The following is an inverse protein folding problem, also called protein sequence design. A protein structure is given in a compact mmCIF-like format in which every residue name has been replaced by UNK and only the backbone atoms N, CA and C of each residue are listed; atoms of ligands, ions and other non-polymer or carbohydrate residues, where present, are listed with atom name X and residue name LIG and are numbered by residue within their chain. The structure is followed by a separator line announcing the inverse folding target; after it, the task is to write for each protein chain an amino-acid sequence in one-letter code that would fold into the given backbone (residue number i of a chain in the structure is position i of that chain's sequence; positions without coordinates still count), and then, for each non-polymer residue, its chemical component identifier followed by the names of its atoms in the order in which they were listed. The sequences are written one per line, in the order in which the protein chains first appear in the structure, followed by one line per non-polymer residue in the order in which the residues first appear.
data_IF_224480300658
#
_entry.id   IF_224480300658
#
_cell.length_a   1.000
_cell.length_b   1.000
_cell.length_c   1.000
_cell.angle_alpha   90.00
_cell.angle_beta   90.00
_cell.angle_gamma   90.00
#
_symmetry.space_group_name_H-M   'P 1'
#
loop_
_entity.id
_entity.type
_entity.pdbx_description
1 polymer ?
#
# COMPACT_ATOMS: atom_id res chain seq x y z
N UNK A 1 -68.28 -8.53 -34.43
CA UNK A 1 -67.28 -9.03 -33.96
C UNK A 1 -66.31 -9.27 -34.46
N UNK A 2 -65.25 -8.62 -34.01
CA UNK A 2 -64.11 -8.91 -34.48
C UNK A 2 -63.33 -9.76 -33.85
N UNK A 3 -62.50 -10.58 -34.60
CA UNK A 3 -62.30 -12.31 -34.48
C UNK A 3 -60.73 -11.88 -33.68
N UNK A 4 -60.75 -13.26 -33.06
CA UNK A 4 -59.43 -12.86 -31.93
C UNK A 4 -58.08 -13.15 -32.37
N UNK A 5 -58.51 -13.75 -33.97
CA UNK A 5 -57.12 -13.78 -35.57
C UNK A 5 -56.89 -12.39 -35.40
N UNK A 6 -57.39 -11.60 -35.47
CA UNK A 6 -57.61 -9.73 -35.91
C UNK A 6 -56.28 -9.09 -35.02
N UNK A 7 -57.38 -9.54 -33.57
CA UNK A 7 -56.46 -8.46 -32.34
C UNK A 7 -55.24 -9.02 -32.48
N UNK A 8 -54.49 -10.57 -32.45
CA UNK A 8 -53.41 -10.72 -32.45
C UNK A 8 -52.40 -10.40 -33.38
N UNK A 9 -53.26 -10.36 -35.16
CA UNK A 9 -51.88 -9.52 -35.64
C UNK A 9 -51.99 -8.32 -35.95
N UNK A 10 -52.71 -7.41 -35.03
CA UNK A 10 -52.59 -6.03 -34.53
C UNK A 10 -51.55 -5.49 -33.51
N UNK A 11 -51.50 -6.81 -32.77
CA UNK A 11 -50.95 -6.44 -31.70
C UNK A 11 -49.01 -7.29 -31.76
N UNK A 12 -49.01 -7.55 -32.97
CA UNK A 12 -47.83 -8.25 -33.29
C UNK A 12 -46.52 -7.22 -33.52
N UNK A 13 -46.88 -6.42 -34.26
CA UNK A 13 -45.47 -5.38 -34.38
C UNK A 13 -44.97 -4.78 -33.07
N UNK A 14 -46.24 -4.60 -32.76
CA UNK A 14 -45.83 -3.64 -31.29
C UNK A 14 -45.31 -4.21 -29.97
N UNK A 15 -45.32 -5.70 -30.38
CA UNK A 15 -44.79 -6.65 -28.50
C UNK A 15 -43.83 -6.70 -29.07
N UNK A 16 -43.06 -6.49 -30.27
CA UNK A 16 -41.35 -6.74 -30.54
C UNK A 16 -40.69 -5.83 -29.99
N UNK A 17 -41.50 -4.44 -30.47
CA UNK A 17 -40.91 -2.79 -30.13
C UNK A 17 -41.02 -2.90 -28.20
N UNK A 18 -41.68 -3.23 -27.75
CA UNK A 18 -42.11 -3.06 -26.53
C UNK A 18 -41.22 -4.13 -25.47
N UNK A 19 -41.17 -5.28 -26.09
CA UNK A 19 -40.11 -6.36 -25.50
C UNK A 19 -38.59 -5.64 -26.00
N UNK A 20 -38.26 -4.94 -26.86
CA UNK A 20 -36.79 -4.66 -27.38
C UNK A 20 -36.60 -3.30 -26.50
N UNK A 21 -37.59 -2.53 -26.05
CA UNK A 21 -37.25 -1.40 -25.18
C UNK A 21 -37.50 -1.96 -23.66
N UNK A 22 -38.00 -2.71 -23.43
CA UNK A 22 -37.69 -2.96 -21.90
C UNK A 22 -36.56 -4.09 -22.00
N UNK A 23 -36.05 -4.56 -22.79
CA UNK A 23 -34.84 -5.47 -22.80
C UNK A 23 -33.61 -4.39 -22.74
N UNK A 24 -33.53 -3.61 -23.48
CA UNK A 24 -32.50 -2.10 -23.36
C UNK A 24 -32.39 -1.66 -22.20
N UNK A 25 -33.81 -0.78 -21.53
CA UNK A 25 -33.71 -0.68 -20.55
C UNK A 25 -33.36 -1.52 -18.78
N UNK A 26 -33.66 -3.02 -18.92
CA UNK A 26 -32.96 -3.60 -18.41
C UNK A 26 -31.45 -4.17 -18.46
N UNK A 27 -31.13 -3.96 -19.62
CA UNK A 27 -29.46 -4.00 -20.37
C UNK A 27 -28.96 -2.48 -19.38
N UNK A 28 -29.75 -1.51 -19.80
CA UNK A 28 -29.07 -0.03 -19.36
C UNK A 28 -29.17 -0.13 -18.08
N UNK A 29 -30.36 -0.25 -17.15
CA UNK A 29 -29.97 -0.76 -15.52
C UNK A 29 -29.05 -2.03 -15.31
N UNK A 30 -29.22 -3.20 -15.66
CA UNK A 30 -27.88 -3.50 -15.37
C UNK A 30 -26.34 -2.95 -15.91
N UNK A 31 -26.04 -2.58 -17.19
CA UNK A 31 -24.80 -1.52 -17.12
C UNK A 31 -24.97 -0.66 -16.44
N UNK A 32 -25.78 0.13 -15.51
CA UNK A 32 -25.72 1.61 -14.53
C UNK A 32 -25.30 0.84 -12.96
N UNK A 33 -25.70 0.01 -12.87
CA UNK A 33 -25.34 -1.30 -11.86
C UNK A 33 -24.11 -2.00 -11.93
N UNK A 34 -23.48 -2.02 -12.61
CA UNK A 34 -22.20 -2.40 -13.37
C UNK A 34 -21.31 -1.47 -13.28
N UNK A 35 -21.82 0.29 -13.71
CA UNK A 35 -21.04 0.96 -13.56
C UNK A 35 -20.88 1.97 -11.98
N UNK A 36 -21.00 1.38 -11.46
CA UNK A 36 -20.87 1.60 -10.09
C UNK A 36 -19.38 1.32 -10.02
N UNK A 37 -18.70 2.73 -10.34
CA UNK A 37 -17.34 3.11 -10.56
C UNK A 37 -17.13 3.16 -8.86
N UNK A 38 -15.78 2.71 -8.36
CA UNK A 38 -15.45 2.26 -6.74
C UNK A 38 -15.20 4.08 -6.57
N UNK A 39 -15.92 4.78 -5.78
CA UNK A 39 -15.99 5.97 -5.40
C UNK A 39 -14.79 5.78 -4.61
N UNK A 40 -13.64 6.39 -4.87
CA UNK A 40 -12.44 6.87 -4.32
C UNK A 40 -12.71 7.87 -3.07
N UNK A 41 -12.06 8.08 -2.03
CA UNK A 41 -12.69 8.72 -1.11
C UNK A 41 -11.30 10.02 -0.36
N UNK A 42 -10.17 9.77 -1.21
CA UNK A 42 -9.31 10.36 -0.77
C UNK A 42 -9.12 11.65 -1.85
N UNK A 43 -8.89 13.12 -1.21
CA UNK A 43 -8.82 14.19 -2.17
C UNK A 43 -7.55 14.54 -1.63
N UNK A 44 -6.73 14.49 -2.99
CA UNK A 44 -5.29 15.40 -3.23
C UNK A 44 -5.22 16.91 -2.62
N UNK A 45 -6.35 17.31 -2.57
CA UNK A 45 -6.08 19.21 -2.28
C UNK A 45 -6.62 19.20 -0.90
N UNK A 46 -8.18 18.21 -0.52
CA UNK A 46 -8.79 18.96 0.98
C UNK A 46 -8.87 17.79 1.43
N UNK A 47 -8.43 18.26 2.85
CA UNK A 47 -8.67 17.24 3.89
C UNK A 47 -10.02 16.54 4.41
N UNK A 48 -10.13 15.52 4.50
CA UNK A 48 -11.01 14.55 4.65
C UNK A 48 -10.76 14.09 6.09
N UNK A 49 -11.84 13.66 6.68
CA UNK A 49 -12.03 13.11 8.15
C UNK A 49 -12.42 11.77 8.16
N UNK A 50 -11.50 10.96 8.94
CA UNK A 50 -12.09 10.01 9.19
C UNK A 50 -12.07 9.42 10.52
N UNK A 51 -13.04 8.13 10.90
CA UNK A 51 -13.48 7.65 11.99
C UNK A 51 -12.74 6.54 12.45
N UNK A 52 -11.91 6.82 13.22
CA UNK A 52 -11.44 5.76 13.86
C UNK A 52 -12.35 4.58 14.38
N UNK A 53 -11.80 3.43 14.32
CA UNK A 53 -13.10 2.31 14.24
C UNK A 53 -12.54 1.24 15.23
N UNK A 54 -11.28 0.76 14.90
CA UNK A 54 -10.88 -0.05 16.14
C UNK A 54 -8.90 0.07 16.04
N UNK A 55 -8.34 -0.50 16.87
CA UNK A 55 -6.92 0.18 17.66
C UNK A 55 -6.98 -0.96 18.59
N UNK A 56 -5.49 -2.12 17.86
CA UNK A 56 -5.36 -3.36 18.50
C UNK A 56 -3.69 -2.87 18.32
N UNK A 57 -3.64 -3.44 19.58
CA UNK A 57 -1.97 -3.24 20.06
C UNK A 57 -1.31 -4.51 19.95
N UNK A 58 0.26 -4.29 18.51
CA UNK A 58 0.62 -5.05 18.10
C UNK A 58 2.01 -5.31 18.94
N UNK A 59 2.47 -4.13 19.44
CA UNK A 59 3.73 -4.30 20.48
C UNK A 59 3.57 -3.25 21.67
N UNK A 60 4.69 -3.38 22.68
CA UNK A 60 4.35 -2.30 23.68
C UNK A 60 4.56 -0.73 22.69
N UNK A 61 4.95 -0.66 22.13
CA UNK A 61 4.85 0.99 21.01
C UNK A 61 4.39 0.56 19.57
N UNK A 62 3.78 -0.07 19.39
CA UNK A 62 3.17 -0.39 17.97
C UNK A 62 1.45 -0.54 17.90
N UNK A 63 0.89 -0.12 17.38
CA UNK A 63 -0.44 -0.31 17.61
C UNK A 63 -0.81 -0.21 15.88
N UNK A 64 -2.34 -0.74 15.34
CA UNK A 64 -3.11 -1.28 13.97
C UNK A 64 -4.53 -0.03 14.52
N UNK A 65 -4.54 0.71 13.86
CA UNK A 65 -5.25 1.98 13.36
C UNK A 65 -6.19 1.81 12.01
N UNK A 66 -7.54 1.09 12.38
CA UNK A 66 -8.29 1.07 11.40
C UNK A 66 -9.46 2.15 11.31
N UNK A 67 -9.46 2.91 9.99
CA UNK A 67 -10.34 4.02 9.92
C UNK A 67 -11.63 3.78 8.95
N UNK A 68 -12.61 4.15 9.09
CA UNK A 68 -14.17 3.60 8.50
C UNK A 68 -13.73 4.59 7.56
N UNK A 69 -14.26 4.30 6.02
CA UNK A 69 -14.52 5.22 4.72
C UNK A 69 -16.22 4.99 5.18
N UNK A 70 -16.46 6.33 4.44
CA UNK A 70 -18.32 6.97 4.09
C UNK A 70 -18.98 5.62 4.43
N UNK A 71 -18.66 4.78 3.34
CA UNK A 71 -19.59 3.61 2.92
C UNK A 71 -18.80 2.43 2.98
N UNK A 72 -19.48 1.18 2.89
CA UNK A 72 -19.18 -0.24 3.20
C UNK A 72 -17.95 -0.37 1.74
N UNK A 73 -18.78 -0.24 1.03
CA UNK A 73 -17.99 -0.67 -0.52
C UNK A 73 -17.16 0.51 -0.69
N UNK A 74 -16.74 1.82 -0.37
CA UNK A 74 -16.03 2.36 -0.89
C UNK A 74 -14.49 1.51 -0.77
N UNK A 75 -13.79 2.68 -1.80
CA UNK A 75 -12.23 2.14 -1.71
C UNK A 75 -11.66 3.44 -1.33
N UNK A 76 -10.21 3.48 -0.53
CA UNK A 76 -9.29 4.26 -0.20
C UNK A 76 -9.38 5.71 -1.43
N UNK A 77 -8.80 4.59 -2.40
CA UNK A 77 -8.39 5.44 -3.39
C UNK A 77 -7.22 5.68 -3.70
N UNK A 78 -5.87 4.84 -2.92
CA UNK A 78 -4.82 4.68 -3.06
C UNK A 78 -4.02 4.49 -3.61
N UNK A 79 -3.06 5.18 -5.22
CA UNK A 79 -2.32 4.10 -6.17
C UNK A 79 -1.51 3.22 -5.48
N UNK A 80 -0.74 2.28 -5.42
CA UNK A 80 0.09 1.34 -4.77
C UNK A 80 1.57 1.96 -5.02
N UNK A 81 2.03 2.50 -4.08
CA UNK A 81 3.55 3.37 -3.68
C UNK A 81 3.22 4.71 -3.35
N UNK A 82 2.13 5.17 -3.62
CA UNK A 82 1.58 5.96 -2.64
C UNK A 82 1.79 6.68 -1.40
N UNK A 83 1.15 7.59 -0.78
CA UNK A 83 0.89 7.31 0.76
C UNK A 83 -0.28 8.45 0.72
N UNK A 84 -0.59 8.89 2.25
CA UNK A 84 -1.53 10.18 2.49
C UNK A 84 -0.88 10.82 4.03
N UNK A 85 -0.94 11.62 3.98
CA UNK A 85 -0.93 13.06 4.68
C UNK A 85 -1.73 12.86 5.81
N UNK A 86 -1.61 12.85 6.90
CA UNK A 86 -2.55 12.76 8.97
C UNK A 86 -1.75 14.23 8.93
N UNK A 87 -2.78 14.77 9.28
CA UNK A 87 -2.50 16.14 10.21
C UNK A 87 -3.30 16.43 11.68
N UNK A 88 -2.86 17.12 12.50
CA UNK A 88 -3.31 17.64 13.65
C UNK A 88 -2.75 18.55 14.04
N UNK A 89 -3.23 19.56 14.88
CA UNK A 89 -2.60 20.40 15.51
C UNK A 89 -2.28 20.25 16.68
N UNK A 90 -1.42 20.54 17.30
CA UNK A 90 -0.36 20.07 18.44
C UNK A 90 0.39 21.27 18.36
N UNK A 91 -0.11 21.55 20.07
CA UNK A 91 0.99 23.24 20.57
C UNK A 91 0.64 24.74 19.37
N UNK A 92 -0.90 24.35 18.95
CA UNK A 92 -1.26 25.57 18.25
C UNK A 92 -0.75 25.59 16.79
N UNK A 93 -0.02 24.57 16.25
CA UNK A 93 0.52 24.12 14.80
C UNK A 93 -0.18 23.36 14.28
N UNK A 94 -0.14 23.51 13.29
CA UNK A 94 -1.08 22.30 12.47
C UNK A 94 0.70 21.54 11.77
N UNK A 95 0.73 20.03 12.50
CA UNK A 95 1.63 19.16 11.82
C UNK A 95 1.08 18.17 11.35
N UNK A 96 1.96 18.05 10.08
CA UNK A 96 1.85 16.88 9.32
C UNK A 96 2.78 16.01 9.29
N UNK A 97 2.56 14.39 8.78
CA UNK A 97 2.78 13.35 8.55
C UNK A 97 2.66 12.44 7.35
N UNK A 98 3.53 11.76 6.61
CA UNK A 98 3.53 10.88 5.69
C UNK A 98 3.02 9.58 6.52
N UNK A 99 2.06 8.94 5.87
CA UNK A 99 1.90 7.29 6.39
C UNK A 99 1.44 6.37 4.95
N UNK A 100 1.95 5.24 5.19
CA UNK A 100 1.55 4.16 3.92
C UNK A 100 0.18 2.84 4.53
N UNK A 101 -0.76 3.57 4.13
CA UNK A 101 -1.71 2.67 4.85
C UNK A 101 -1.17 0.78 4.35
N UNK A 102 -1.87 0.07 5.19
CA UNK A 102 -1.23 -1.71 4.92
C UNK A 102 -2.26 -2.41 4.25
N UNK A 103 -3.71 -1.86 4.21
CA UNK A 103 -4.50 -1.97 2.89
C UNK A 103 -4.29 -1.55 1.66
N UNK A 104 -5.40 -2.25 0.69
CA UNK A 104 -5.29 -2.21 -0.27
C UNK A 104 -6.56 -1.80 -0.69
N UNK A 105 -7.01 -1.09 -2.42
CA UNK A 105 -8.13 -0.50 -2.54
C UNK A 105 -8.97 -1.66 -2.70
N UNK A 106 -8.40 -3.08 -2.57
CA UNK A 106 -9.66 -4.68 -2.79
C UNK A 106 -10.37 -4.20 -1.36
N UNK A 107 -9.89 -3.58 -0.08
CA UNK A 107 -10.19 -3.68 1.37
C UNK A 107 -11.20 -2.71 1.31
N UNK A 108 -12.05 -2.94 1.15
CA UNK A 108 -13.23 -2.22 1.28
C UNK A 108 -13.81 -1.64 2.36
N UNK A 109 -14.54 0.02 2.62
CA UNK A 109 -15.26 0.11 3.82
C UNK A 109 -14.14 0.58 4.91
N UNK A 110 -12.56 0.42 4.60
CA UNK A 110 -11.47 0.72 5.80
C UNK A 110 -10.74 0.87 4.86
N UNK A 111 -9.95 1.76 5.51
CA UNK A 111 -8.15 1.39 5.48
C UNK A 111 -7.38 1.22 7.48
N UNK A 112 -6.22 0.59 6.98
CA UNK A 112 -5.43 0.49 7.96
C UNK A 112 -4.10 1.16 8.13
N UNK A 113 -3.28 1.77 9.16
CA UNK A 113 -2.39 2.14 9.49
C UNK A 113 -1.78 1.38 10.33
N UNK A 114 -0.49 0.87 10.15
CA UNK A 114 0.55 0.51 11.45
C UNK A 114 1.33 1.27 11.74
N UNK A 115 1.78 1.80 13.08
CA UNK A 115 2.17 3.16 13.40
C UNK A 115 2.90 2.79 15.02
N UNK A 116 4.17 3.01 14.76
CA UNK A 116 5.50 3.30 16.17
C UNK A 116 5.26 4.31 16.46
N UNK A 117 4.68 4.35 17.70
CA UNK A 117 5.02 5.54 19.08
C UNK A 117 5.87 6.06 18.73
N UNK A 118 6.46 7.00 19.14
CA UNK A 118 7.95 7.62 19.11
C UNK A 118 7.27 8.29 20.62
N UNK A 119 8.17 8.52 21.79
CA UNK A 119 8.10 9.32 23.07
C UNK A 119 8.00 10.67 22.64
N UNK A 120 8.80 11.15 21.43
CA UNK A 120 9.07 12.29 21.04
C UNK A 120 8.36 12.99 19.88
N UNK A 121 7.65 11.74 19.21
CA UNK A 121 7.17 12.22 17.69
C UNK A 121 5.51 12.51 18.14
N UNK A 122 5.24 13.56 17.37
CA UNK A 122 4.35 14.13 16.76
C UNK A 122 2.88 13.60 16.78
N UNK A 123 2.84 12.95 15.27
CA UNK A 123 1.60 12.40 15.11
C UNK A 123 1.70 11.37 15.80
N UNK A 124 2.78 10.38 15.54
CA UNK A 124 2.87 9.02 16.04
C UNK A 124 2.40 9.17 17.47
N UNK A 125 2.44 9.91 18.48
CA UNK A 125 1.91 10.34 19.55
C UNK A 125 0.34 10.57 19.99
N UNK A 126 0.24 11.68 19.06
CA UNK A 126 -1.29 11.91 18.83
C UNK A 126 -2.20 11.02 18.12
N UNK A 127 -1.57 9.87 17.04
CA UNK A 127 -2.48 8.88 17.04
C UNK A 127 -2.69 7.70 18.19
N UNK A 128 -1.55 7.70 18.75
CA UNK A 128 -1.70 6.71 20.21
C UNK A 128 -2.38 7.18 21.13
N UNK A 129 -2.80 8.58 21.42
CA UNK A 129 -3.76 8.95 22.11
C UNK A 129 -5.41 9.26 21.92
N UNK A 130 -5.79 8.75 20.51
CA UNK A 130 -6.94 8.37 19.86
C UNK A 130 -7.60 7.37 20.52
N UNK A 131 -8.87 7.61 20.68
CA UNK A 131 -10.00 6.90 20.99
C UNK A 131 -10.68 6.51 20.27
N UNK A 132 -11.62 5.16 19.95
CA UNK A 132 -12.54 4.78 18.93
C UNK A 132 -13.74 5.85 19.60
N UNK A 133 -13.82 6.73 17.60
CA UNK A 133 -14.73 7.56 17.23
C UNK A 133 -14.18 8.58 17.08
N UNK A 134 -13.23 8.54 17.40
CA UNK A 134 -12.62 10.05 17.35
C UNK A 134 -12.28 10.13 15.52
N UNK A 135 -12.10 11.47 14.97
CA UNK A 135 -11.85 11.45 13.51
C UNK A 135 -10.51 12.07 13.53
N UNK A 136 -9.74 11.60 12.09
CA UNK A 136 -8.77 12.14 11.57
C UNK A 136 -8.27 12.91 10.63
N UNK A 137 -7.93 13.85 10.35
CA UNK A 137 -7.94 14.91 8.99
C UNK A 137 -6.97 14.25 8.41
N UNK A 138 -7.33 13.81 7.05
CA UNK A 138 -6.39 12.67 5.92
C UNK A 138 -6.23 13.45 4.68
N UNK A 139 -4.77 13.91 4.26
CA UNK A 139 -5.01 14.17 2.99
C UNK A 139 -4.42 13.33 1.76
N UNK A 140 -4.28 12.78 0.70
CA UNK A 140 -4.12 11.86 -0.57
C UNK A 140 -4.84 11.83 -1.76
N UNK A 141 -4.65 10.79 -2.67
CA UNK A 141 -3.14 10.51 -2.94
C UNK A 141 -1.78 11.67 -2.91
N UNK A 142 -0.27 11.41 -2.45
CA UNK A 142 0.44 11.68 -2.41
C UNK A 142 1.87 10.94 -2.39
N UNK A 143 2.83 11.44 -3.21
CA UNK A 143 4.02 10.88 -3.33
C UNK A 143 3.93 10.81 -4.98
N UNK A 144 5.54 10.26 -5.58
CA UNK A 144 5.28 10.29 -7.05
C UNK A 144 5.76 8.65 -7.41
N UNK A 145 6.23 7.78 -6.68
CA UNK A 145 6.27 6.15 -7.35
C UNK A 145 4.36 5.77 -7.03
N UNK A 146 4.56 5.44 -8.15
CA UNK A 146 2.87 4.54 -8.57
C UNK A 146 3.85 3.15 -9.03
N UNK A 147 3.15 1.83 -8.23
CA UNK A 147 3.46 0.28 -8.90
C UNK A 147 2.54 0.19 -9.97
N UNK A 148 3.16 -0.48 -10.67
CA UNK A 148 2.31 -1.26 -12.08
C UNK A 148 2.61 -2.54 -12.18
N UNK A 149 2.21 -3.42 -12.40
CA UNK A 149 2.52 -4.99 -12.52
C UNK A 149 3.40 -5.02 -13.76
N UNK A 150 5.12 -5.83 -13.33
CA UNK A 150 5.38 -5.63 -14.31
C UNK A 150 6.66 -4.75 -14.65
N UNK A 151 6.89 -3.68 -14.03
CA UNK A 151 7.02 -2.18 -14.11
C UNK A 151 8.82 -2.04 -14.58
N UNK A 152 8.92 -3.06 -14.00
CA UNK A 152 10.70 -3.92 -13.41
C UNK A 152 10.39 -5.07 -13.41
N UNK A 153 11.37 -5.79 -13.60
CA UNK A 153 11.37 -7.48 -13.56
C UNK A 153 12.12 -7.76 -12.14
N UNK A 154 12.24 -6.80 -11.67
CA UNK A 154 13.01 -6.73 -10.07
C UNK A 154 12.69 -5.81 -9.15
N UNK A 155 12.65 -6.37 -7.78
CA UNK A 155 12.57 -4.95 -7.00
C UNK A 155 13.41 -5.00 -5.85
N UNK A 156 14.32 -4.73 -5.50
CA UNK A 156 15.29 -4.66 -4.49
C UNK A 156 14.48 -3.60 -3.84
N UNK A 157 14.21 -4.04 -2.27
CA UNK A 157 13.85 -3.55 -1.07
C UNK A 157 14.47 -3.50 0.15
N UNK A 158 14.69 -1.69 0.49
CA UNK A 158 15.29 -1.99 1.91
C UNK A 158 14.88 -0.81 2.93
N UNK A 159 14.46 -2.03 3.95
CA UNK A 159 13.01 -0.87 4.74
C UNK A 159 13.88 -0.95 6.48
N UNK A 160 13.63 0.08 6.72
CA UNK A 160 14.11 -0.12 8.01
C UNK A 160 12.93 0.56 8.93
N UNK A 161 12.52 -0.26 10.21
CA UNK A 161 11.35 0.15 10.61
C UNK A 161 10.38 0.33 10.56
N UNK A 162 9.77 1.21 10.65
CA UNK A 162 8.43 1.89 9.90
C UNK A 162 8.43 2.46 8.55
N UNK A 163 9.87 2.16 8.16
CA UNK A 163 9.88 2.18 6.72
C UNK A 163 9.66 0.83 5.77
N UNK A 164 8.81 0.39 6.50
CA UNK A 164 7.87 -1.10 5.73
C UNK A 164 7.05 -1.15 5.41
N UNK A 165 6.52 0.03 5.77
CA UNK A 165 4.78 -0.13 5.00
C UNK A 165 4.35 -0.03 3.72
N UNK A 166 5.46 0.84 2.74
CA UNK A 166 5.37 1.14 1.12
C UNK A 166 6.36 0.26 0.58
N UNK A 167 6.88 -0.77 1.38
CA UNK A 167 7.37 -2.22 0.71
C UNK A 167 6.34 -2.77 0.88
N UNK A 168 5.85 -3.40 1.91
CA UNK A 168 4.46 -4.01 2.42
C UNK A 168 3.85 -3.91 1.43
N UNK A 169 2.81 -2.85 1.54
CA UNK A 169 1.91 -2.24 0.01
C UNK A 169 2.82 -3.01 -1.45
N UNK A 170 3.68 -2.65 -1.88
CA UNK A 170 3.81 -3.02 -3.04
C UNK A 170 3.94 -4.32 -3.22
N UNK A 171 4.76 -4.68 -2.08
CA UNK A 171 4.64 -6.80 -1.85
C UNK A 171 3.26 -7.40 -1.84
N UNK A 172 2.43 -6.87 -1.28
CA UNK A 172 0.91 -7.06 -0.98
C UNK A 172 0.29 -6.98 -2.48
N UNK A 173 0.41 -6.23 -3.05
CA UNK A 173 -0.29 -5.81 -4.09
C UNK A 173 0.33 -6.66 -5.52
N UNK A 174 1.90 -6.53 -5.84
CA UNK A 174 2.29 -7.44 -6.77
C UNK A 174 2.18 -8.91 -6.37
N UNK A 175 2.07 -9.90 -5.13
CA UNK A 175 2.07 -11.16 -5.09
C UNK A 175 0.23 -11.42 -5.22
N UNK A 176 -0.65 -10.37 -5.18
CA UNK A 176 -1.81 -10.66 -5.34
C UNK A 176 -2.50 -10.38 -7.00
N UNK A 177 -1.83 -9.60 -7.41
CA UNK A 177 -2.00 -9.53 -9.04
C UNK A 177 -1.50 -10.46 -10.02
N UNK A 178 -2.92 -10.88 -10.74
CA UNK A 178 -2.39 -11.83 -11.02
C UNK A 178 -1.68 -11.76 -12.84
N UNK A 179 -0.71 -12.20 -13.16
CA UNK A 179 0.50 -12.00 -14.06
C UNK A 179 1.48 -11.06 -13.91
N UNK A 180 1.29 -10.74 -12.99
CA UNK A 180 2.54 -9.88 -12.38
C UNK A 180 4.04 -11.07 -11.74
N UNK A 181 5.07 -10.86 -12.51
CA UNK A 181 5.87 -11.77 -12.23
C UNK A 181 7.24 -11.12 -11.74
N UNK A 182 7.12 -9.39 -11.47
CA UNK A 182 8.09 -9.22 -10.60
C UNK A 182 8.51 -9.66 -9.68
N UNK A 183 10.16 -9.95 -9.42
CA UNK A 183 10.67 -10.36 -8.50
C UNK A 183 10.71 -9.78 -7.62
N UNK A 184 10.76 -9.58 -6.22
CA UNK A 184 10.72 -9.17 -4.89
C UNK A 184 11.90 -9.34 -3.85
N UNK A 185 12.14 -8.67 -3.25
CA UNK A 185 13.54 -9.13 -2.55
C UNK A 185 13.55 -7.92 -1.47
N UNK A 186 13.80 -8.16 -0.30
CA UNK A 186 13.57 -7.40 0.86
C UNK A 186 14.51 -7.80 2.18
N UNK A 187 15.29 -6.31 2.20
CA UNK A 187 15.87 -6.38 3.12
C UNK A 187 15.51 -5.43 4.47
N UNK A 188 15.31 -6.05 5.60
CA UNK A 188 14.09 -5.42 6.34
C UNK A 188 14.85 -5.34 7.77
N UNK A 189 15.70 -4.06 8.10
CA UNK A 189 15.99 -3.93 9.15
C UNK A 189 16.15 -3.36 10.50
N UNK A 190 15.95 -4.08 11.76
CA UNK A 190 15.14 -3.15 13.06
C UNK A 190 16.21 -3.13 14.26
N UNK A 191 15.61 -2.96 15.33
CA UNK A 191 16.60 -2.61 16.93
C UNK A 191 16.82 -4.19 17.02
N UNK A 192 15.83 -5.12 17.59
CA UNK A 192 15.27 -5.89 17.78
C UNK A 192 14.16 -6.96 17.41
N UNK A 193 13.93 -8.06 17.71
CA UNK A 193 13.56 -8.77 17.43
C UNK A 193 11.82 -8.61 17.20
N UNK A 194 11.70 -8.19 18.39
CA UNK A 194 9.60 -7.60 18.72
C UNK A 194 9.50 -6.11 18.15
N UNK A 195 10.82 -5.28 17.65
CA UNK A 195 10.42 -4.28 16.61
C UNK A 195 9.89 -4.71 15.01
N UNK A 196 9.93 -5.98 14.44
CA UNK A 196 9.78 -6.33 13.19
C UNK A 196 8.24 -6.37 13.56
N UNK A 197 8.11 -5.28 12.32
CA UNK A 197 6.62 -5.23 12.00
C UNK A 197 6.04 -5.98 10.97
N UNK A 198 4.80 -6.50 11.21
CA UNK A 198 4.27 -7.15 9.77
C UNK A 198 4.81 -8.90 9.38
N UNK A 199 5.84 -9.06 10.84
CA UNK A 199 6.57 -10.13 10.26
C UNK A 199 5.36 -11.37 9.98
N UNK A 200 4.60 -11.96 10.63
CA UNK A 200 3.64 -13.03 10.17
C UNK A 200 3.38 -12.88 8.87
N UNK A 201 2.62 -11.65 8.19
CA UNK A 201 2.09 -11.13 7.40
C UNK A 201 3.35 -11.38 6.07
N UNK A 202 4.87 -10.91 6.15
CA UNK A 202 5.64 -10.91 5.00
C UNK A 202 5.76 -12.36 4.96
N UNK A 203 6.34 -12.90 5.84
CA UNK A 203 6.34 -14.52 6.00
C UNK A 203 5.64 -15.33 5.59
N UNK A 204 3.96 -15.05 5.59
CA UNK A 204 3.08 -15.75 4.78
C UNK A 204 3.12 -15.53 3.55
N UNK A 205 3.41 -14.36 3.32
CA UNK A 205 3.48 -13.54 1.83
C UNK A 205 4.49 -14.33 1.24
N UNK A 206 5.78 -14.25 1.88
CA UNK A 206 7.25 -15.12 1.30
C UNK A 206 6.87 -16.26 0.62
N UNK A 207 6.26 -17.60 1.74
CA UNK A 207 5.81 -18.71 1.57
C UNK A 207 4.68 -19.16 0.72
N UNK A 208 3.85 -18.54 0.47
CA UNK A 208 3.07 -17.89 -0.28
C UNK A 208 3.41 -17.47 -2.11
N UNK A 209 4.80 -17.37 -1.88
CA UNK A 209 5.04 -16.72 -3.22
C UNK A 209 5.68 -17.23 -4.25
N UNK A 210 5.55 -18.98 -3.91
CA UNK A 210 6.25 -19.38 -5.26
C UNK A 210 8.24 -19.31 -5.44
N UNK A 211 8.45 -18.80 -4.46
CA UNK A 211 9.95 -18.22 -4.23
C UNK A 211 10.03 -16.88 -5.17
N UNK A 212 8.72 -16.18 -5.62
CA UNK A 212 8.77 -14.78 -6.40
C UNK A 212 9.61 -13.97 -5.35
N UNK A 213 9.06 -13.93 -3.54
CA UNK A 213 9.29 -13.06 -3.11
C UNK A 213 10.64 -13.55 -1.75
N UNK A 214 11.62 -12.69 -1.88
CA UNK A 214 12.70 -13.44 -0.78
C UNK A 214 12.56 -12.60 0.31
N UNK A 215 13.26 -12.47 1.35
CA UNK A 215 13.29 -11.67 2.54
C UNK A 215 13.95 -12.00 3.53
N UNK A 216 14.75 -11.18 4.29
CA UNK A 216 16.16 -11.22 5.12
C UNK A 216 15.53 -10.08 6.16
N UNK A 217 15.83 -11.03 7.28
CA UNK A 217 15.98 -9.47 8.28
C UNK A 217 17.25 -9.27 8.93
N UNK A 218 17.95 -7.96 9.54
CA UNK A 218 18.53 -8.28 10.18
C UNK A 218 18.28 -7.07 11.02
N UNK A 219 19.06 -7.02 12.35
CA UNK A 219 19.04 -6.94 13.65
C UNK A 219 20.52 -6.48 14.67
N UNK A 220 20.42 -5.41 14.84
CA UNK A 220 21.11 -4.56 15.68
C UNK A 220 21.61 -5.30 16.88
N UNK A 221 20.54 -5.90 17.59
CA UNK A 221 20.86 -6.41 18.80
C UNK A 221 19.96 -7.88 19.00
N UNK A 222 20.32 -8.84 17.77
CA UNK A 222 19.60 -10.04 18.08
C UNK A 222 19.51 -11.12 18.89
N UNK A 223 18.45 -11.77 19.46
CA UNK A 223 18.82 -12.65 20.36
C UNK A 223 19.48 -14.03 19.72
N UNK A 224 20.32 -14.45 20.89
CA UNK A 224 21.44 -15.37 20.71
C UNK A 224 20.92 -17.09 19.56
N UNK A 225 20.18 -16.86 19.02
CA UNK A 225 19.20 -17.62 18.47
C UNK A 225 18.90 -16.96 16.96
N UNK A 226 19.51 -15.60 16.26
CA UNK A 226 19.18 -15.41 15.76
C UNK A 226 19.83 -15.98 13.98
N UNK A 227 19.40 -16.29 13.28
CA UNK A 227 20.01 -16.65 12.07
C UNK A 227 19.78 -15.67 10.72
N UNK A 228 19.27 -14.43 11.04
CA UNK A 228 19.46 -13.68 10.45
C UNK A 228 20.60 -12.32 10.26
N UNK A 229 20.52 -11.16 9.51
CA UNK A 229 22.16 -10.21 9.77
C UNK A 229 21.98 -9.48 10.95
N UNK A 230 23.02 -9.52 11.26
CA UNK A 230 23.73 -8.97 12.42
C UNK A 230 24.11 -7.56 12.13
N UNK A 231 23.82 -6.17 13.59
CA UNK A 231 24.47 -5.31 13.12
C UNK A 231 23.54 -4.09 12.18
N UNK A 232 23.93 -3.35 11.16
CA UNK A 232 23.52 -2.55 10.28
C UNK A 232 24.02 -3.20 8.71
N UNK A 233 22.78 -3.06 8.04
CA UNK A 233 22.97 -3.41 6.84
C UNK A 233 24.20 -3.06 6.13
N UNK A 234 24.77 -4.10 5.44
CA UNK A 234 26.10 -4.13 5.27
C UNK A 234 26.09 -3.97 3.02
N UNK A 235 26.83 -3.67 2.45
CA UNK A 235 26.96 -3.79 0.96
C UNK A 235 26.88 -5.09 0.52
N UNK A 236 28.10 -6.18 1.54
CA UNK A 236 27.49 -7.87 1.35
C UNK A 236 26.61 -8.16 1.13
N UNK A 237 25.31 -7.45 2.38
CA UNK A 237 23.87 -7.95 2.48
C UNK A 237 23.20 -7.66 1.02
N UNK A 238 23.26 -6.30 1.14
CA UNK A 238 22.90 -5.69 -0.51
C UNK A 238 23.39 -6.81 -1.51
N UNK A 239 24.74 -7.02 -2.03
CA UNK A 239 24.86 -7.40 -3.12
C UNK A 239 24.37 -9.54 -2.78
N UNK A 240 24.45 -9.90 -1.91
CA UNK A 240 23.76 -10.77 -2.13
C UNK A 240 22.48 -11.54 -1.90
N UNK A 241 21.60 -10.47 -1.64
CA UNK A 241 20.37 -10.18 -1.66
C UNK A 241 19.50 -9.57 -2.78
N UNK A 242 20.28 -9.07 -3.56
CA UNK A 242 19.62 -8.67 -4.92
C UNK A 242 19.17 -9.29 -5.86
N UNK A 243 18.14 -9.35 -5.96
CA UNK A 243 17.99 -9.69 -7.52
C UNK A 243 18.64 -10.32 -8.31
N UNK A 244 19.15 -11.63 -9.53
CA UNK A 244 20.23 -11.91 -10.40
C UNK A 244 20.18 -10.59 -11.10
N UNK A 245 21.61 -10.07 -10.92
CA UNK A 245 21.85 -8.79 -11.96
C UNK A 245 21.90 -9.46 -13.53
N UNK A 246 21.15 -10.68 -13.87
CA UNK A 246 21.46 -10.43 -14.96
C UNK A 246 19.84 -10.87 -15.87
N UNK A 247 18.95 -9.64 -15.19
CA UNK A 247 17.88 -9.05 -15.95
C UNK A 247 17.69 -7.52 -16.42
N UNK A 248 18.58 -7.26 -15.75
CA UNK A 248 18.56 -5.31 -16.49
C UNK A 248 17.22 -4.76 -15.99
N UNK A 249 17.49 -3.63 -15.35
CA UNK A 249 16.31 -2.82 -15.45
C UNK A 249 15.98 -3.11 -14.30
N UNK A 250 16.60 -3.99 -12.62
CA UNK A 250 15.85 -3.72 -11.62
C UNK A 250 15.71 -2.44 -10.86
N UNK A 251 15.19 -2.36 -9.56
CA UNK A 251 14.84 -1.14 -9.24
C UNK A 251 15.49 -1.40 -7.78
N UNK A 252 15.47 -0.07 -7.17
CA UNK A 252 15.64 0.04 -5.43
C UNK A 252 15.08 0.83 -5.12
N UNK A 253 14.18 0.04 -3.96
CA UNK A 253 13.09 1.45 -3.32
C UNK A 253 14.04 0.97 -1.94
N UNK A 254 13.72 2.65 -1.23
CA UNK A 254 14.14 2.55 0.20
C UNK A 254 13.36 3.49 1.21
N UNK A 255 13.17 2.95 2.07
CA UNK A 255 12.72 3.38 3.48
C UNK A 255 12.88 3.23 4.78
N UNK A 256 13.37 4.70 5.27
CA UNK A 256 14.21 4.18 6.90
C UNK A 256 14.44 5.54 7.41
N UNK A 257 14.86 5.57 8.51
CA UNK A 257 15.74 6.63 9.47
C UNK A 257 16.17 7.32 8.66
N UNK A 258 16.92 8.72 8.92
CA UNK A 258 18.25 9.26 7.54
C UNK A 258 19.38 8.63 7.36
N UNK A 259 19.98 8.19 9.15
CA UNK A 259 21.00 7.96 8.96
C UNK A 259 21.29 6.32 8.48
N UNK A 260 20.51 5.48 8.17
CA UNK A 260 20.46 4.33 7.32
C UNK A 260 19.98 4.47 5.50
N UNK A 261 19.17 5.58 5.35
CA UNK A 261 19.31 5.83 4.64
C UNK A 261 20.59 6.58 3.45
N UNK A 262 21.70 7.39 4.59
CA UNK A 262 22.57 7.66 4.03
C UNK A 262 23.66 6.86 3.91
N UNK A 263 23.78 5.41 4.86
CA UNK A 263 24.57 4.49 4.47
C UNK A 263 24.26 4.18 3.21
N UNK A 264 23.01 4.10 2.80
CA UNK A 264 22.44 2.46 1.97
C UNK A 264 22.67 3.04 0.51
N UNK A 265 23.21 4.98 0.29
CA UNK A 265 23.15 5.29 -0.81
C UNK A 265 24.96 5.08 -1.03
N UNK A 266 25.74 5.61 -0.08
CA UNK A 266 27.29 4.85 -0.02
C UNK A 266 27.56 3.31 -0.76
N UNK A 267 26.37 2.83 0.10
CA UNK A 267 26.48 0.85 -0.15
C UNK A 267 26.31 0.85 -2.06
N UNK A 268 25.43 1.69 -2.27
CA UNK A 268 24.88 1.46 -3.63
C UNK A 268 25.64 2.28 -4.62
N UNK A 269 26.01 3.08 -4.44
CA UNK A 269 27.35 3.25 -5.18
C UNK A 269 28.08 2.85 -5.33
N UNK A 270 28.64 2.20 -4.56
CA UNK A 270 30.00 0.90 -4.06
C UNK A 270 29.16 0.06 -5.10
N UNK A 271 28.50 -0.50 -5.14
CA UNK A 271 27.62 -1.44 -6.12
C UNK A 271 27.18 -1.29 -7.63
N UNK A 272 27.56 0.37 -7.62
CA UNK A 272 27.53 0.87 -9.45
C UNK A 272 26.08 1.42 -9.65
N UNK A 273 25.01 1.23 -8.38
CA UNK A 273 23.82 2.35 -8.54
C UNK A 273 24.07 3.68 -8.54
N UNK A 274 23.02 4.82 -9.60
CA UNK A 274 22.99 5.67 -9.46
C UNK A 274 22.65 6.38 -8.38
N UNK A 275 23.21 7.58 -8.09
CA UNK A 275 22.98 8.63 -6.70
C UNK A 275 21.36 8.60 -6.88
N UNK A 276 20.86 8.33 -6.08
CA UNK A 276 19.14 8.85 -5.71
C UNK A 276 19.07 10.64 -5.64
N UNK A 277 18.22 11.20 -6.73
CA UNK A 277 17.70 12.18 -6.72
C UNK A 277 17.62 12.97 -4.89
N UNK A 278 17.30 13.91 -4.60
CA UNK A 278 17.33 14.74 -3.49
C UNK A 278 15.10 14.49 -3.21
N UNK A 279 14.40 14.81 -4.69
CA UNK A 279 13.48 14.41 -4.60
C UNK A 279 13.09 12.92 -5.91
N UNK A 280 13.19 11.89 -5.26
CA UNK A 280 12.96 10.65 -6.44
C UNK A 280 11.60 10.81 -7.53
N UNK A 281 11.87 10.46 -8.59
CA UNK A 281 11.09 10.50 -9.65
C UNK A 281 10.83 8.74 -10.04
N UNK A 282 9.61 8.56 -10.78
CA UNK A 282 9.22 7.31 -11.12
C UNK A 282 10.21 6.52 -11.58
N UNK A 283 10.63 7.36 -12.51
CA UNK A 283 11.71 6.54 -13.38
C UNK A 283 13.39 6.92 -13.03
N UNK A 284 13.41 7.05 -11.69
CA UNK A 284 14.60 6.76 -11.09
C UNK A 284 15.15 5.06 -10.65
N UNK A 285 15.96 4.93 -10.90
CA UNK A 285 16.65 3.24 -10.67
C UNK A 285 16.95 3.11 -9.10
N UNK A 286 16.85 4.12 -8.59
CA UNK A 286 16.95 4.20 -6.91
C UNK A 286 15.96 4.88 -6.16
N UNK A 287 14.82 4.82 -5.90
CA UNK A 287 13.86 5.52 -5.11
C UNK A 287 14.08 5.35 -3.78
N UNK A 288 13.71 6.51 -3.27
CA UNK A 288 13.39 7.27 -1.94
C UNK A 288 12.41 7.50 -1.24
N UNK A 289 11.44 6.93 -0.60
CA UNK A 289 10.04 7.31 -0.04
C UNK A 289 10.07 8.07 0.81
#
# INVERSE_FOLDING_TARGET
MISVGELVEKLSPHAGAIGGVFAALLLGLFLAFQRKEDRKVLDPVEWRSFKLVSKDHLSHNTALYRFALPRPNDSLGLPIGQHISVAAEIDGKQIVRSYTPTTLDNDKGHFDLVVKTYEKGNISRYLSLLTIGQEVRIKGPKGKFVYTPNMSPALLMIAGGTGITPMYQIIKSSLQTPGDATKLSLIYANVEEDDILLRKELESLRDSSNSRFTLYYVLNKPPSSWNGGVGFVTKDMIENHMPAKDVGDERVLMCGPPPMISAMKGHLAQLGYPAPRTVSKLEDQVFLF
#
